data_IF_275939009119
#
_entry.id   IF_275939009119
#
_cell.length_a   1.000
_cell.length_b   1.000
_cell.length_c   1.000
_cell.angle_alpha   90.00
_cell.angle_beta   90.00
_cell.angle_gamma   90.00
#
_symmetry.space_group_name_H-M   'P 1'
#
loop_
_entity.id
_entity.type
_entity.pdbx_description
1 polymer ?
#
# COMPACT_ATOMS: atom_id res chain seq x y z
N UNK A 1 -23.67 9.45 21.18
CA UNK A 1 -24.36 8.73 20.73
C UNK A 1 -23.32 7.31 20.13
N UNK A 2 -23.74 6.33 20.38
CA UNK A 2 -22.87 4.99 20.20
C UNK A 2 -22.65 4.38 18.70
N UNK A 3 -22.04 3.80 18.75
CA UNK A 3 -21.81 3.27 17.02
C UNK A 3 -21.48 1.72 17.29
N UNK A 4 -21.80 0.74 16.35
CA UNK A 4 -21.29 -0.57 16.44
C UNK A 4 -20.42 -0.61 15.43
N UNK A 5 -19.09 -1.34 15.64
CA UNK A 5 -18.62 -1.61 14.64
C UNK A 5 -18.35 -2.77 14.17
N UNK A 6 -18.14 -3.85 13.37
CA UNK A 6 -17.88 -5.40 13.02
C UNK A 6 -16.17 -5.06 12.79
N UNK A 7 -15.69 -5.88 13.37
CA UNK A 7 -14.27 -6.35 12.73
C UNK A 7 -14.20 -7.63 12.84
N UNK A 8 -14.11 -8.27 11.69
CA UNK A 8 -13.83 -9.30 11.17
C UNK A 8 -14.79 -10.40 12.23
N UNK A 9 -16.23 -9.96 12.64
CA UNK A 9 -17.02 -10.60 13.18
C UNK A 9 -17.34 -10.62 14.63
N UNK A 10 -16.37 -9.54 15.26
CA UNK A 10 -16.31 -9.23 16.19
C UNK A 10 -16.97 -7.33 16.66
N UNK A 11 -18.00 -7.47 17.12
CA UNK A 11 -19.04 -6.51 16.82
C UNK A 11 -18.01 -5.96 18.83
N UNK A 12 -17.71 -4.52 18.29
CA UNK A 12 -17.58 -3.30 19.14
C UNK A 12 -18.09 -2.03 19.08
N UNK A 13 -18.48 -2.24 20.12
CA UNK A 13 -19.38 -0.87 20.71
C UNK A 13 -18.31 0.86 20.82
N UNK A 14 -18.32 1.65 19.99
CA UNK A 14 -17.85 2.87 20.10
C UNK A 14 -18.81 4.42 20.67
N UNK A 15 -17.72 4.41 20.87
CA UNK A 15 -18.45 6.05 20.84
C UNK A 15 -18.00 7.26 19.74
N UNK A 16 -18.96 7.85 19.26
CA UNK A 16 -19.27 8.47 18.69
C UNK A 16 -18.08 9.63 18.60
N UNK A 17 -17.69 10.34 19.85
CA UNK A 17 -16.72 10.92 19.80
C UNK A 17 -15.33 10.46 19.47
N UNK A 18 -15.00 8.76 19.43
CA UNK A 18 -13.77 8.07 19.34
C UNK A 18 -13.88 7.40 17.59
N UNK A 19 -14.66 8.24 17.06
CA UNK A 19 -14.72 7.62 15.70
C UNK A 19 -13.42 8.32 14.44
N UNK A 20 -12.62 9.30 15.35
CA UNK A 20 -11.68 9.56 14.67
C UNK A 20 -10.50 9.14 14.51
N UNK A 21 -10.89 7.94 15.03
CA UNK A 21 -9.66 6.90 15.96
C UNK A 21 -9.38 5.96 14.17
N UNK A 22 -10.97 5.96 13.55
CA UNK A 22 -11.04 4.66 12.34
C UNK A 22 -11.43 5.66 11.07
N UNK A 23 -10.55 5.23 10.03
CA UNK A 23 -10.56 5.42 8.50
C UNK A 23 -11.23 5.28 7.49
N UNK A 24 -12.28 5.61 6.76
CA UNK A 24 -12.87 5.19 5.73
C UNK A 24 -11.36 3.89 5.02
N UNK A 25 -11.82 2.69 4.52
CA UNK A 25 -11.06 1.58 3.72
C UNK A 25 -11.47 1.82 2.55
N UNK A 26 -12.03 2.74 1.90
CA UNK A 26 -12.73 3.01 0.26
C UNK A 26 -11.22 2.65 -0.85
N UNK A 27 -10.30 3.43 -0.11
CA UNK A 27 -9.27 2.83 -0.84
C UNK A 27 -7.90 2.76 0.15
N UNK A 28 -7.15 1.92 0.07
CA UNK A 28 -5.86 1.93 0.64
C UNK A 28 -4.21 1.71 0.37
N UNK A 29 -3.59 2.40 0.89
CA UNK A 29 -1.81 2.81 0.69
C UNK A 29 -1.49 1.39 0.10
N UNK A 30 -0.91 1.30 -0.62
CA UNK A 30 -0.10 -0.06 -0.70
C UNK A 30 0.97 -1.13 0.52
N UNK A 31 1.49 0.36 1.27
CA UNK A 31 2.01 0.22 2.40
C UNK A 31 1.05 -0.66 3.88
N UNK A 32 0.14 0.00 3.94
CA UNK A 32 -1.49 -0.34 4.79
C UNK A 32 -1.91 -1.70 4.35
N UNK A 33 -1.84 -2.08 2.63
CA UNK A 33 -1.93 -3.73 2.17
C UNK A 33 -1.10 -4.51 1.91
N UNK A 34 0.11 -4.49 2.75
CA UNK A 34 1.03 -5.68 2.71
C UNK A 34 0.54 -6.47 3.84
N UNK A 35 0.84 -7.70 3.24
CA UNK A 35 0.65 -8.99 3.70
C UNK A 35 -0.81 -9.36 3.03
N UNK A 36 -1.75 -8.45 2.84
CA UNK A 36 -3.16 -8.95 1.90
C UNK A 36 -3.13 -8.89 0.44
N UNK A 37 -4.42 -9.82 0.03
CA UNK A 37 -4.34 -9.74 -1.56
C UNK A 37 -5.59 -9.92 -1.66
N UNK A 38 -5.94 -9.30 -2.92
CA UNK A 38 -7.80 -8.74 -3.42
C UNK A 38 -7.60 -9.56 -4.58
N UNK A 39 -9.24 -10.47 -4.74
CA UNK A 39 -9.58 -10.57 -6.67
C UNK A 39 -9.46 -9.92 -7.09
N UNK A 40 -9.17 -8.30 -7.49
CA UNK A 40 -9.01 -7.57 -8.44
C UNK A 40 -8.22 -6.17 -7.36
N UNK A 41 -7.49 -5.57 -7.85
CA UNK A 41 -6.89 -4.33 -7.64
C UNK A 41 -7.03 -3.50 -8.92
N UNK A 42 -7.29 -2.24 -7.98
CA UNK A 42 -7.09 -1.01 -9.10
C UNK A 42 -5.49 0.34 -8.28
N UNK A 43 -5.39 0.12 -9.33
CA UNK A 43 -3.75 1.13 -8.80
C UNK A 43 -3.31 2.56 -9.71
N UNK A 44 -3.75 3.54 -8.89
CA UNK A 44 -3.71 4.72 -9.65
C UNK A 44 -1.94 5.05 -9.74
N UNK A 45 -1.65 5.52 -10.42
CA UNK A 45 -0.18 5.61 -11.11
C UNK A 45 0.14 7.10 -11.73
N UNK A 46 -0.35 8.13 -10.68
CA UNK A 46 0.41 9.40 -11.35
C UNK A 46 1.14 9.97 -10.62
N UNK A 47 1.69 11.41 -11.74
CA UNK A 47 2.79 11.78 -11.80
C UNK A 47 3.07 13.08 -10.42
N UNK A 48 2.15 13.38 -10.23
CA UNK A 48 1.28 14.00 -8.87
C UNK A 48 2.13 13.75 -7.52
N UNK A 49 2.22 12.36 -7.97
CA UNK A 49 3.05 11.37 -6.52
C UNK A 49 3.91 10.61 -6.59
N UNK A 50 4.98 11.92 -7.34
CA UNK A 50 6.25 11.46 -8.20
C UNK A 50 7.77 10.63 -7.15
N UNK A 51 7.64 11.41 -6.07
CA UNK A 51 8.18 10.62 -4.61
C UNK A 51 8.04 9.48 -4.41
N UNK A 52 6.98 8.26 -4.90
CA UNK A 52 6.27 7.25 -4.76
C UNK A 52 6.47 6.50 -5.78
N UNK A 53 6.90 7.46 -7.07
CA UNK A 53 7.13 6.34 -8.43
C UNK A 53 8.28 5.95 -8.14
N UNK A 54 8.36 4.49 -8.02
CA UNK A 54 9.34 3.43 -7.38
C UNK A 54 9.20 2.23 -7.58
N UNK A 55 9.74 1.43 -8.11
CA UNK A 55 10.25 -0.04 -8.80
C UNK A 55 9.26 -1.09 -7.77
N UNK A 56 10.05 -1.20 -6.47
CA UNK A 56 9.56 -1.47 -5.40
C UNK A 56 8.12 -1.35 -5.05
N UNK A 57 7.67 -0.32 -5.20
CA UNK A 57 5.71 -0.02 -4.51
C UNK A 57 5.02 -0.27 -5.43
N UNK A 58 5.55 -0.01 -7.04
CA UNK A 58 4.66 -0.63 -8.07
C UNK A 58 4.63 -2.33 -7.96
N UNK A 59 5.58 -2.97 -7.95
CA UNK A 59 5.96 -4.21 -7.83
C UNK A 59 5.07 -4.71 -6.89
N UNK A 60 5.08 -4.13 -5.14
CA UNK A 60 4.41 -4.66 -4.27
C UNK A 60 2.54 -4.80 -4.45
N UNK A 61 2.59 -3.64 -4.92
CA UNK A 61 1.03 -3.20 -5.51
C UNK A 61 0.81 -4.09 -6.69
N UNK A 62 0.96 -4.31 -7.39
CA UNK A 62 0.61 -5.38 -8.25
C UNK A 62 0.41 -7.00 -7.74
N UNK A 63 1.50 -7.38 -6.88
CA UNK A 63 1.65 -7.95 -6.09
C UNK A 63 -0.21 -8.77 -5.30
N UNK A 64 -0.50 -7.59 -4.82
CA UNK A 64 -1.31 -7.62 -3.88
C UNK A 64 -3.02 -8.33 -4.90
N UNK A 65 -2.87 -8.27 -6.56
CA UNK A 65 -4.16 -8.81 -7.02
C UNK A 65 -3.51 -9.79 -6.93
N UNK A 66 -5.35 -10.71 -7.24
CA UNK A 66 -4.99 -12.59 -7.54
C UNK A 66 -5.71 -12.65 -8.95
N UNK A 67 -6.45 -12.20 -9.12
CA UNK A 67 -6.91 -12.08 -10.54
C UNK A 67 -6.91 -11.10 -11.82
N UNK A 68 -7.17 -10.05 -11.15
CA UNK A 68 -6.97 -8.99 -12.15
C UNK A 68 -6.25 -7.80 -11.32
N UNK A 69 -5.75 -6.93 -12.44
CA UNK A 69 -4.38 -5.49 -11.79
C UNK A 69 -4.87 -5.02 -12.76
N UNK A 70 -5.65 -3.35 -12.92
CA UNK A 70 -5.34 -2.15 -13.22
C UNK A 70 -4.85 -1.03 -12.96
N UNK A 71 -4.25 -0.84 -14.10
CA UNK A 71 -3.41 0.32 -13.99
C UNK A 71 -3.82 2.07 -14.80
N UNK A 72 -3.86 2.41 -13.72
CA UNK A 72 -4.82 3.66 -13.88
C UNK A 72 -3.82 4.91 -13.92
N UNK A 73 -3.68 5.50 -15.42
CA UNK A 73 -2.31 6.88 -15.19
C UNK A 73 -2.00 6.87 -16.48
N UNK A 74 -0.82 7.08 -16.58
CA UNK A 74 -0.20 7.18 -17.77
C UNK A 74 1.26 6.72 -17.77
N UNK A 75 1.34 6.13 -19.18
CA UNK A 75 2.59 5.21 -19.68
C UNK A 75 3.80 5.89 -19.18
N UNK A 76 4.01 7.27 -19.23
CA UNK A 76 5.03 8.40 -18.61
C UNK A 76 5.15 7.98 -17.30
N UNK A 77 4.35 7.63 -16.36
CA UNK A 77 4.25 7.82 -14.91
C UNK A 77 4.59 6.42 -14.10
N UNK A 78 4.10 5.04 -15.05
CA UNK A 78 4.45 3.96 -15.06
C UNK A 78 6.36 3.96 -15.48
N UNK A 79 6.44 4.60 -16.14
CA UNK A 79 7.77 4.39 -17.02
C UNK A 79 8.41 5.01 -15.76
N UNK A 80 8.51 6.10 -15.22
CA UNK A 80 9.13 6.62 -14.46
C UNK A 80 9.79 5.85 -13.23
N UNK A 81 8.02 4.97 -13.04
CA UNK A 81 8.02 4.00 -11.26
C UNK A 81 9.35 2.90 -11.72
N UNK A 82 8.83 2.10 -12.64
CA UNK A 82 9.36 1.11 -13.42
C UNK A 82 11.28 1.26 -13.23
N UNK A 83 11.44 2.44 -13.94
CA UNK A 83 13.08 2.70 -14.02
C UNK A 83 13.65 3.09 -12.55
N UNK A 84 12.83 3.76 -11.51
CA UNK A 84 13.22 4.18 -10.46
C UNK A 84 13.77 3.34 -9.25
N UNK A 85 15.16 2.70 -9.52
CA UNK A 85 15.36 1.81 -8.34
C UNK A 85 15.95 2.54 -7.31
N UNK A 86 15.88 3.47 -6.58
CA UNK A 86 15.80 4.23 -5.10
C UNK A 86 15.76 3.48 -3.87
N UNK A 87 15.46 2.22 -3.72
CA UNK A 87 15.75 1.23 -2.79
C UNK A 87 17.18 0.51 -2.61
N UNK A 88 18.06 1.40 -2.95
CA UNK A 88 19.41 1.06 -3.95
C UNK A 88 20.42 1.36 -2.63
N UNK A 89 20.38 1.99 -1.35
CA UNK A 89 21.65 2.19 -0.33
C UNK A 89 20.72 1.68 1.20
N UNK A 90 20.74 1.00 1.57
CA UNK A 90 20.06 0.62 3.47
C UNK A 90 21.43 0.76 4.09
N UNK A 91 21.72 1.77 4.48
CA UNK A 91 22.75 2.37 5.62
C UNK A 91 22.57 1.15 6.56
N UNK A 92 23.15 -0.05 6.70
CA UNK A 92 22.94 -1.19 7.66
C UNK A 92 24.12 -2.67 7.72
N UNK A 93 24.55 -2.84 9.18
CA UNK A 93 25.57 -3.32 9.48
C UNK A 93 25.30 -4.70 9.11
N UNK A 94 23.99 -5.43 8.84
CA UNK A 94 23.41 -6.69 8.85
C UNK A 94 24.11 -7.76 7.98
N UNK A 95 24.87 -7.18 6.92
CA UNK A 95 25.60 -8.10 5.83
C UNK A 95 26.76 -8.01 6.59
N UNK A 96 27.58 -7.21 6.56
CA UNK A 96 29.07 -7.33 7.39
C UNK A 96 29.08 -8.09 8.61
N UNK A 97 28.16 -8.49 9.68
CA UNK A 97 27.76 -9.44 10.29
C UNK A 97 27.74 -10.53 10.32
N UNK A 98 27.21 -10.66 9.36
CA UNK A 98 27.08 -12.56 9.02
C UNK A 98 28.28 -12.88 8.27
N UNK A 99 29.09 -12.43 7.91
CA UNK A 99 30.37 -12.50 7.33
C UNK A 99 31.45 -12.81 7.82
N UNK A 100 30.97 -12.30 9.47
CA UNK A 100 32.38 -12.77 10.39
C UNK A 100 31.96 -13.83 11.54
#
# INVERSE_FOLDING_TARGET
QKVLLNFDGREVEYDFSSLDEIIHAYAVSVHKSQGSEYPVVIIPVVIQHYILLQRNLIYTAVTRGKKLVVLVGTKKALAIAINTVKSSQRHTRLSHRLKQ
#
